data_IF_541503764355
#
_entry.id   IF_541503764355
#
_cell.length_a   1.000
_cell.length_b   1.000
_cell.length_c   1.000
_cell.angle_alpha   90.00
_cell.angle_beta   90.00
_cell.angle_gamma   90.00
#
_symmetry.space_group_name_H-M   'P 1'
#
loop_
_entity.id
_entity.type
_entity.pdbx_description
1 polymer ?
#
# COMPACT_ATOMS: atom_id res chain seq x y z
N UNK A 1 -43.74 17.17 -14.48
CA UNK A 1 -42.19 16.26 -15.87
C UNK A 1 -43.04 15.09 -16.36
N UNK A 2 -43.23 14.70 -17.98
CA UNK A 2 -44.02 14.17 -18.55
C UNK A 2 -43.42 12.84 -18.60
N UNK A 3 -43.95 11.76 -19.09
CA UNK A 3 -43.06 10.32 -19.26
C UNK A 3 -41.86 10.65 -20.41
N UNK A 4 -42.02 11.44 -21.59
CA UNK A 4 -40.76 11.37 -22.74
C UNK A 4 -39.83 12.22 -22.21
N UNK A 5 -39.87 13.59 -21.03
CA UNK A 5 -39.47 14.44 -20.18
C UNK A 5 -38.29 13.81 -18.99
N UNK A 6 -39.38 12.67 -18.24
CA UNK A 6 -38.40 11.91 -17.75
C UNK A 6 -37.40 10.59 -18.26
N UNK A 7 -37.73 10.20 -19.26
CA UNK A 7 -36.87 9.10 -20.09
C UNK A 7 -35.83 10.29 -21.13
N UNK A 8 -35.86 11.33 -21.17
CA UNK A 8 -34.94 11.92 -21.56
C UNK A 8 -33.80 12.94 -20.85
N UNK A 9 -34.41 12.59 -19.22
CA UNK A 9 -33.81 13.09 -18.42
C UNK A 9 -32.82 11.87 -18.12
N UNK A 10 -33.26 10.54 -17.74
CA UNK A 10 -32.56 9.61 -17.41
C UNK A 10 -31.58 8.96 -18.56
N UNK A 11 -31.85 9.45 -19.79
CA UNK A 11 -30.81 9.25 -20.61
C UNK A 11 -29.50 10.25 -20.88
N UNK A 12 -30.28 11.11 -20.40
CA UNK A 12 -28.96 12.37 -20.12
C UNK A 12 -27.98 12.14 -18.67
N UNK A 13 -28.96 11.83 -17.83
CA UNK A 13 -27.93 11.01 -16.47
C UNK A 13 -27.47 10.15 -16.82
N UNK A 14 -27.55 8.97 -17.63
CA UNK A 14 -26.63 8.03 -17.87
C UNK A 14 -25.28 8.08 -18.51
N UNK A 15 -25.35 9.21 -19.74
CA UNK A 15 -24.41 9.76 -20.41
C UNK A 15 -23.54 10.55 -19.23
N UNK A 16 -23.88 11.25 -18.55
CA UNK A 16 -23.54 11.66 -17.70
C UNK A 16 -22.36 10.65 -16.09
N UNK A 17 -23.37 10.18 -15.74
CA UNK A 17 -23.01 8.91 -15.24
C UNK A 17 -21.82 8.12 -15.53
N UNK A 18 -21.86 7.73 -17.21
CA UNK A 18 -20.70 6.88 -17.29
C UNK A 18 -20.01 7.38 -18.14
N UNK A 19 -19.76 8.98 -18.03
CA UNK A 19 -18.79 10.28 -18.06
C UNK A 19 -18.15 9.99 -16.77
N UNK A 20 -18.56 10.58 -15.63
CA UNK A 20 -17.83 10.12 -14.66
C UNK A 20 -17.17 9.34 -14.10
N UNK A 21 -17.83 7.74 -14.23
CA UNK A 21 -17.31 6.69 -14.15
C UNK A 21 -15.88 6.43 -14.69
N UNK A 22 -15.85 7.09 -15.94
CA UNK A 22 -14.35 6.83 -16.66
C UNK A 22 -13.40 8.15 -16.02
N UNK A 23 -14.03 9.10 -15.53
CA UNK A 23 -12.91 10.35 -15.12
C UNK A 23 -12.63 9.95 -13.86
N UNK A 24 -13.07 9.29 -13.26
CA UNK A 24 -13.01 8.59 -11.43
C UNK A 24 -11.83 6.95 -11.93
N UNK A 25 -12.34 6.32 -13.32
CA UNK A 25 -11.17 5.30 -12.92
C UNK A 25 -10.05 6.19 -13.79
N UNK A 26 -9.85 6.82 -14.65
CA UNK A 26 -8.41 7.60 -14.94
C UNK A 26 -8.30 8.32 -13.45
N UNK A 27 -8.47 9.43 -12.77
CA UNK A 27 -8.03 9.26 -11.54
C UNK A 27 -7.62 8.52 -10.70
N UNK A 28 -7.71 7.35 -10.38
CA UNK A 28 -7.73 5.99 -9.20
C UNK A 28 -6.60 5.52 -10.34
N UNK A 29 -6.28 5.05 -11.62
CA UNK A 29 -5.09 4.42 -12.07
C UNK A 29 -4.02 5.66 -11.65
N UNK A 30 -4.08 7.34 -12.02
CA UNK A 30 -3.33 7.75 -11.52
C UNK A 30 -3.03 8.18 -10.37
N UNK A 31 -3.52 8.35 -9.11
CA UNK A 31 -3.27 7.51 -7.54
C UNK A 31 -2.91 6.35 -7.21
N UNK A 32 -2.77 5.15 -8.30
CA UNK A 32 -2.11 4.37 -7.99
C UNK A 32 -0.47 4.12 -8.85
N UNK A 33 -0.41 4.84 -10.09
CA UNK A 33 0.56 4.87 -10.39
C UNK A 33 1.63 6.09 -9.73
N UNK A 34 1.00 7.13 -9.10
CA UNK A 34 1.94 7.96 -8.31
C UNK A 34 1.02 7.80 -6.66
N UNK A 35 1.77 7.20 -5.92
CA UNK A 35 1.43 6.85 -4.57
C UNK A 35 2.20 7.97 -3.96
N UNK A 36 1.38 9.02 -3.23
CA UNK A 36 2.05 9.96 -2.35
C UNK A 36 2.88 9.52 -1.49
N UNK A 37 4.48 8.88 -2.18
CA UNK A 37 5.39 8.70 -1.19
C UNK A 37 6.17 9.50 0.08
N UNK A 38 6.10 9.41 0.84
CA UNK A 38 6.36 10.41 2.19
C UNK A 38 7.76 10.44 2.38
N UNK A 39 8.96 9.88 1.13
CA UNK A 39 10.25 9.58 1.42
C UNK A 39 11.14 10.18 1.74
N UNK A 40 10.63 12.00 1.47
CA UNK A 40 11.43 12.92 1.96
C UNK A 40 10.99 13.17 3.57
N UNK A 41 10.17 12.90 4.07
CA UNK A 41 10.44 13.44 5.80
C UNK A 41 11.05 12.13 6.65
N UNK A 42 11.02 10.35 5.60
CA UNK A 42 12.47 10.11 6.09
C UNK A 42 13.78 9.95 6.31
N UNK A 43 13.78 11.36 5.30
CA UNK A 43 15.49 11.62 5.08
C UNK A 43 15.88 12.71 6.38
N UNK A 44 14.36 13.48 6.84
CA UNK A 44 14.75 14.74 7.83
C UNK A 44 15.41 14.09 8.92
N UNK A 45 14.63 13.29 9.17
CA UNK A 45 14.89 12.73 10.98
C UNK A 45 15.96 12.31 11.11
N UNK A 46 17.08 12.13 10.04
CA UNK A 46 18.31 11.28 9.87
C UNK A 46 19.34 12.74 10.37
N UNK A 47 19.05 14.03 10.14
CA UNK A 47 20.19 15.27 9.68
C UNK A 47 20.20 15.55 11.53
N UNK A 48 19.34 15.50 12.37
CA UNK A 48 18.92 15.81 13.69
C UNK A 48 20.46 15.04 14.67
N UNK A 49 21.01 14.03 14.00
CA UNK A 49 22.02 13.28 14.70
C UNK A 49 23.67 13.43 14.61
N UNK A 50 23.45 14.71 13.53
CA UNK A 50 24.78 15.47 13.11
C UNK A 50 25.65 15.71 14.43
N UNK A 51 24.94 17.34 14.50
CA UNK A 51 26.00 17.64 16.14
C UNK A 51 26.51 17.15 17.24
N UNK A 52 26.49 15.92 17.50
CA UNK A 52 27.15 15.41 18.32
C UNK A 52 28.73 14.94 18.18
N UNK A 53 29.09 14.93 17.15
CA UNK A 53 30.14 14.05 16.45
C UNK A 53 31.36 15.66 16.52
N UNK A 54 30.74 16.78 15.98
CA UNK A 54 31.62 18.12 15.74
C UNK A 54 31.99 18.27 16.91
N UNK A 55 31.33 18.53 18.36
CA UNK A 55 31.28 18.19 19.98
C UNK A 55 32.21 17.64 20.10
N UNK A 56 32.52 16.24 20.07
CA UNK A 56 33.06 15.62 20.24
C UNK A 56 34.97 15.90 19.93
N UNK A 57 34.95 16.43 18.52
CA UNK A 57 35.84 16.43 17.95
C UNK A 57 37.01 17.26 18.42
N UNK A 58 35.69 18.79 18.88
CA UNK A 58 36.70 20.01 19.77
C UNK A 58 37.00 19.38 21.19
N UNK A 59 36.09 18.51 21.56
CA UNK A 59 36.99 18.25 23.27
C UNK A 59 38.49 17.73 23.02
N UNK A 60 38.34 16.64 21.97
CA UNK A 60 39.91 15.61 21.86
C UNK A 60 40.93 16.67 21.75
N UNK A 61 40.63 17.55 20.85
CA UNK A 61 41.74 18.64 20.63
C UNK A 61 41.96 19.31 21.79
N UNK A 62 40.94 19.97 22.82
CA UNK A 62 41.39 20.39 24.38
C UNK A 62 42.01 19.42 25.12
N UNK A 63 41.74 18.02 25.43
CA UNK A 63 42.07 17.29 26.26
C UNK A 63 43.16 16.76 25.34
N UNK A 64 43.86 16.57 24.68
CA UNK A 64 45.20 16.08 24.16
C UNK A 64 45.55 17.24 24.14
N UNK A 65 45.79 18.08 22.99
CA UNK A 65 46.35 18.72 22.33
C UNK A 65 46.88 19.93 22.99
N UNK A 66 46.24 19.96 24.15
CA UNK A 66 46.60 21.55 24.84
C UNK A 66 47.80 20.56 25.62
N UNK A 67 47.67 19.25 26.84
CA UNK A 67 48.50 18.96 27.47
C UNK A 67 49.83 18.44 27.12
N UNK A 68 49.82 18.27 25.50
CA UNK A 68 51.26 17.61 24.74
C UNK A 68 51.87 18.58 24.13
N UNK A 69 50.87 19.96 24.12
CA UNK A 69 52.12 21.25 23.94
C UNK A 69 53.18 22.14 24.83
N UNK A 70 51.99 21.50 25.91
CA UNK A 70 53.05 22.06 27.38
C UNK A 70 53.82 20.95 27.53
N UNK A 71 54.21 19.63 27.42
CA UNK A 71 54.98 18.03 27.54
C UNK A 71 56.20 18.36 26.40
N UNK A 72 56.01 19.19 25.42
CA UNK A 72 57.00 18.75 24.54
C UNK A 72 58.40 19.46 24.94
N UNK A 73 58.65 20.86 25.24
CA UNK A 73 59.62 21.91 25.78
C UNK A 73 60.35 20.91 26.81
N UNK A 74 59.95 20.05 27.74
CA UNK A 74 60.12 19.78 28.40
C UNK A 74 61.46 18.11 28.14
N UNK A 75 60.69 18.02 27.21
CA UNK A 75 61.53 16.07 26.58
C UNK A 75 62.64 16.35 25.49
N UNK A 76 63.58 17.13 25.43
CA UNK A 76 64.69 17.74 24.56
C UNK A 76 64.96 17.33 23.51
N UNK A 77 63.71 16.96 22.75
CA UNK A 77 64.18 16.50 21.63
C UNK A 77 64.34 17.22 20.08
N UNK A 78 65.09 16.92 19.24
CA UNK A 78 65.44 17.78 18.36
C UNK A 78 64.33 18.60 17.70
N UNK A 79 64.92 19.86 17.56
CA UNK A 79 63.16 20.16 16.75
C UNK A 79 62.64 20.51 15.83
N UNK A 80 63.81 20.41 15.01
CA UNK A 80 63.21 19.50 13.56
C UNK A 80 62.01 18.15 13.55
N UNK A 81 62.22 17.25 14.16
CA UNK A 81 61.39 16.16 14.22
C UNK A 81 60.41 16.51 14.70
N UNK A 82 60.55 17.12 15.94
CA UNK A 82 58.63 17.68 16.54
C UNK A 82 58.19 18.91 15.48
N UNK A 83 59.13 19.85 14.90
CA UNK A 83 57.98 20.21 13.67
C UNK A 83 57.51 19.37 12.11
N UNK A 84 58.48 18.42 12.20
CA UNK A 84 57.75 17.82 10.83
C UNK A 84 56.33 17.24 11.40
N UNK A 85 56.76 16.41 12.89
CA UNK A 85 55.46 15.64 13.62
C UNK A 85 54.48 16.16 13.66
N UNK A 86 54.92 18.23 14.33
CA UNK A 86 53.37 18.89 14.19
C UNK A 86 52.63 19.24 13.09
N UNK A 87 53.61 19.67 11.76
CA UNK A 87 52.72 19.97 10.74
C UNK A 87 52.06 18.54 9.83
N UNK A 88 53.00 17.03 10.31
CA UNK A 88 52.04 16.20 9.85
C UNK A 88 50.80 16.24 10.53
N UNK A 89 50.84 16.20 12.06
CA UNK A 89 49.83 16.33 12.49
C UNK A 89 48.41 17.51 12.23
N UNK A 90 49.09 18.35 12.42
CA UNK A 90 48.45 19.70 11.68
C UNK A 90 47.76 19.45 10.52
N UNK A 91 48.41 19.38 9.10
CA UNK A 91 48.11 18.75 7.97
C UNK A 91 47.04 17.43 8.08
N UNK A 92 46.97 16.58 8.98
CA UNK A 92 46.13 15.31 9.43
C UNK A 92 44.79 15.88 9.56
N UNK A 93 44.87 16.80 10.77
CA UNK A 93 43.86 17.70 11.50
C UNK A 93 43.08 18.54 10.47
N UNK A 94 43.74 18.98 9.81
CA UNK A 94 43.22 20.12 8.39
C UNK A 94 42.64 19.61 7.30
N UNK A 95 43.49 17.99 6.84
CA UNK A 95 42.82 17.37 5.93
C UNK A 95 41.27 16.92 6.01
N UNK A 96 40.52 16.45 7.31
CA UNK A 96 39.21 16.10 7.76
C UNK A 96 38.58 16.77 7.45
N UNK A 97 38.78 18.37 7.87
CA UNK A 97 37.77 18.90 8.07
C UNK A 97 37.36 19.73 6.44
N UNK A 98 38.22 19.79 5.69
CA UNK A 98 38.44 19.96 4.61
C UNK A 98 37.76 19.03 3.71
N UNK A 99 38.10 17.55 3.44
CA UNK A 99 37.09 16.64 3.27
C UNK A 99 36.06 16.78 3.33
N UNK A 100 35.61 16.58 5.03
CA UNK A 100 34.19 17.16 5.26
C UNK A 100 33.14 18.27 4.92
N UNK A 101 33.95 19.69 4.65
CA UNK A 101 33.26 20.68 3.73
C UNK A 101 33.22 20.45 2.35
N UNK A 102 34.00 19.38 1.35
CA UNK A 102 33.53 18.83 -0.11
C UNK A 102 32.64 18.29 0.23
N UNK A 103 32.61 17.32 0.77
CA UNK A 103 31.31 15.79 1.25
C UNK A 103 29.98 16.80 1.00
N UNK A 104 30.04 18.34 2.18
CA UNK A 104 28.92 18.74 2.67
C UNK A 104 28.32 19.66 1.28
N UNK A 105 29.60 20.35 0.32
CA UNK A 105 29.16 21.42 -0.38
C UNK A 105 28.54 20.39 -1.97
N UNK A 106 29.49 19.07 -1.89
CA UNK A 106 28.37 18.02 -2.83
C UNK A 106 27.40 17.43 -2.03
N UNK A 107 26.78 17.68 -0.88
CA UNK A 107 25.54 17.20 -0.52
C UNK A 107 24.95 18.59 -0.38
N UNK A 108 25.37 19.42 -0.22
CA UNK A 108 24.05 20.66 -0.17
C UNK A 108 23.74 20.83 -2.12
N UNK A 109 25.29 20.86 -3.07
CA UNK A 109 24.51 21.17 -4.52
C UNK A 109 23.90 20.29 -4.89
N UNK A 110 23.84 18.57 -4.44
CA UNK A 110 22.67 17.42 -4.51
C UNK A 110 21.21 17.96 -4.40
N UNK A 111 21.48 18.38 -2.97
CA UNK A 111 20.13 19.03 -2.06
C UNK A 111 19.16 20.27 -2.57
N UNK A 112 19.93 20.89 -3.51
CA UNK A 112 19.49 22.29 -4.29
C UNK A 112 18.70 21.35 -5.54
N UNK A 113 19.92 20.76 -6.43
CA UNK A 113 19.20 19.77 -7.46
C UNK A 113 18.16 19.12 -7.50
N UNK A 114 18.34 18.31 -6.09
CA UNK A 114 16.97 17.17 -6.04
C UNK A 114 16.00 17.83 -5.47
N UNK A 115 16.29 18.60 -5.02
CA UNK A 115 14.75 19.58 -4.50
C UNK A 115 14.40 20.49 -5.29
N UNK A 116 14.70 20.77 -6.10
CA UNK A 116 13.91 21.94 -7.80
C UNK A 116 13.32 20.51 -8.45
N UNK A 117 14.73 19.53 -8.53
CA UNK A 117 13.61 18.14 -9.51
C UNK A 117 12.44 17.92 -8.23
N UNK A 118 12.15 17.50 -6.98
CA UNK A 118 11.26 17.38 -6.12
C UNK A 118 10.28 18.29 -6.02
N UNK A 119 10.50 19.67 -6.33
CA UNK A 119 9.58 20.41 -5.93
C UNK A 119 8.73 20.75 -7.73
N UNK A 120 9.47 20.82 -8.56
CA UNK A 120 9.19 20.20 -9.93
C UNK A 120 7.75 19.36 -10.31
N UNK A 121 8.52 18.10 -9.71
CA UNK A 121 7.51 17.02 -9.89
C UNK A 121 6.19 16.78 -9.11
N UNK A 122 6.46 17.27 -7.75
CA UNK A 122 5.30 17.62 -7.22
C UNK A 122 4.38 18.99 -7.75
N UNK A 123 4.64 20.02 -8.46
CA UNK A 123 3.76 20.74 -9.11
C UNK A 123 3.06 20.35 -10.13
N UNK A 124 3.75 19.16 -10.78
CA UNK A 124 2.88 18.35 -11.83
C UNK A 124 1.73 17.71 -11.64
N UNK A 125 2.01 16.70 -10.61
CA UNK A 125 1.26 15.81 -9.65
C UNK A 125 0.49 16.95 -9.31
N UNK A 126 0.36 18.06 -8.76
CA UNK A 126 -0.73 18.96 -8.30
C UNK A 126 -1.36 19.38 -9.28
N UNK A 127 -0.76 19.77 -10.47
CA UNK A 127 -1.89 20.22 -11.85
C UNK A 127 -2.19 19.10 -12.28
N UNK A 128 -1.65 18.17 -12.36
CA UNK A 128 -2.69 16.74 -13.06
C UNK A 128 -3.73 16.44 -12.35
N UNK A 129 -3.58 16.66 -10.55
CA UNK A 129 -4.75 15.88 -9.84
C UNK A 129 -5.79 17.02 -9.80
N UNK A 130 -5.29 18.49 -10.09
CA UNK A 130 -6.47 19.63 -10.19
C UNK A 130 -7.24 19.16 -11.68
N UNK A 131 -6.48 18.85 -12.53
CA UNK A 131 -6.65 18.57 -14.14
C UNK A 131 -7.98 17.69 -13.78
N UNK A 132 -7.40 16.38 -13.25
CA UNK A 132 -8.88 15.37 -12.72
C UNK A 132 -10.30 15.58 -12.36
N UNK A 133 -9.43 16.17 -11.06
CA UNK A 133 -10.49 16.33 -10.18
C UNK A 133 -11.90 17.75 -10.44
N UNK A 134 -11.40 18.58 -11.23
CA UNK A 134 -12.05 19.59 -11.46
C UNK A 134 -13.51 19.36 -12.47
N UNK A 135 -12.70 18.42 -13.83
CA UNK A 135 -14.08 17.65 -14.36
C UNK A 135 -15.41 17.09 -13.84
N UNK A 136 -14.59 16.02 -12.91
CA UNK A 136 -15.47 15.09 -11.89
C UNK A 136 -16.23 15.92 -10.72
N UNK A 137 -15.87 17.22 -10.18
CA UNK A 137 -16.59 17.88 -9.70
C UNK A 137 -17.74 18.88 -9.86
N UNK A 138 -17.24 18.94 -11.77
CA UNK A 138 -18.48 19.46 -12.80
C UNK A 138 -19.30 18.95 -12.91
N UNK A 139 -18.98 17.69 -13.44
CA UNK A 139 -20.44 16.24 -13.96
C UNK A 139 -20.80 16.36 -12.85
N UNK A 140 -20.36 16.01 -11.42
CA UNK A 140 -21.33 15.85 -10.12
C UNK A 140 -22.57 16.74 -10.04
N UNK A 141 -21.47 18.32 -10.03
CA UNK A 141 -22.61 19.60 -9.72
C UNK A 141 -23.52 18.98 -10.71
N UNK A 142 -23.68 18.91 -11.80
CA UNK A 142 -24.38 19.17 -13.00
C UNK A 142 -25.90 17.77 -12.66
N UNK A 143 -25.46 16.59 -12.28
CA UNK A 143 -25.59 15.49 -11.97
C UNK A 143 -26.97 16.46 -10.82
N UNK A 144 -25.98 16.74 -9.78
CA UNK A 144 -27.29 17.11 -8.83
C UNK A 144 -28.04 18.09 -8.98
N UNK A 145 -27.66 18.87 -10.32
CA UNK A 145 -28.83 20.12 -10.45
C UNK A 145 -29.82 19.77 -10.72
N UNK A 146 -29.77 18.94 -12.19
CA UNK A 146 -30.72 18.50 -13.11
C UNK A 146 -31.00 16.74 -13.29
N UNK A 147 -30.18 16.07 -12.71
CA UNK A 147 -31.18 14.57 -12.51
C UNK A 147 -32.39 14.54 -11.92
N UNK A 148 -33.22 13.83 -12.05
CA UNK A 148 -34.01 13.63 -11.28
C UNK A 148 -34.10 12.18 -10.23
N UNK A 149 -33.19 11.40 -11.08
CA UNK A 149 -32.57 10.09 -10.25
C UNK A 149 -31.49 10.58 -8.96
N UNK A 150 -31.66 10.33 -7.69
CA UNK A 150 -31.12 10.37 -6.84
C UNK A 150 -29.90 9.89 -6.50
N UNK A 151 -28.47 10.54 -5.78
CA UNK A 151 -27.48 10.55 -5.78
C UNK A 151 -26.79 8.99 -5.87
N UNK A 152 -27.81 8.47 -4.88
CA UNK A 152 -27.46 7.03 -4.21
C UNK A 152 -27.67 6.10 -5.34
N UNK A 153 -28.14 6.32 -6.59
CA UNK A 153 -28.43 5.56 -7.57
C UNK A 153 -27.97 6.13 -8.74
N UNK A 154 -26.79 6.72 -8.58
CA UNK A 154 -26.06 7.52 -10.38
C UNK A 154 -24.78 6.20 -10.02
N UNK A 155 -25.09 5.19 -10.62
CA UNK A 155 -24.22 4.14 -10.70
C UNK A 155 -25.19 3.84 -12.47
N UNK A 156 -24.10 3.52 -13.09
CA UNK A 156 -24.58 2.83 -14.85
C UNK A 156 -24.98 2.19 -14.27
N UNK A 157 -24.81 0.95 -14.34
CA UNK A 157 -26.14 -0.39 -14.03
C UNK A 157 -27.79 0.17 -13.62
N UNK A 158 -27.45 0.65 -12.09
CA UNK A 158 -28.99 1.40 -11.81
C UNK A 158 -29.66 2.16 -12.92
N UNK A 159 -29.03 3.17 -13.50
CA UNK A 159 -29.58 3.98 -14.66
C UNK A 159 -30.12 3.48 -15.64
N UNK A 160 -29.19 2.47 -15.55
CA UNK A 160 -29.74 1.67 -17.44
C UNK A 160 -30.65 0.25 -17.11
N UNK A 161 -30.93 0.22 -16.11
CA UNK A 161 -32.35 -0.96 -15.42
C UNK A 161 -33.14 0.21 -15.02
N UNK A 162 -33.18 1.17 -14.92
CA UNK A 162 -34.16 2.29 -14.47
C UNK A 162 -34.80 2.74 -16.16
N UNK A 163 -33.65 2.93 -17.19
CA UNK A 163 -34.12 3.50 -18.49
C UNK A 163 -34.83 2.38 -19.30
N UNK A 164 -34.51 1.05 -18.86
CA UNK A 164 -35.04 -0.26 -19.15
C UNK A 164 -36.34 -0.33 -18.81
N UNK A 165 -37.10 0.21 -17.61
CA UNK A 165 -38.40 0.02 -16.94
C UNK A 165 -39.24 0.85 -17.57
N UNK A 166 -38.72 1.83 -17.57
CA UNK A 166 -39.47 2.97 -18.34
C UNK A 166 -39.87 2.87 -19.77
N UNK A 167 -38.82 2.49 -21.03
CA UNK A 167 -39.50 1.74 -22.03
C UNK A 167 -39.86 0.86 -22.26
N UNK A 168 -39.82 -0.13 -21.14
CA UNK A 168 -40.86 -1.08 -21.18
C UNK A 168 -41.82 -1.15 -20.61
N UNK A 169 -42.70 0.39 -20.27
CA UNK A 169 -43.89 0.10 -19.91
C UNK A 169 -44.04 -0.15 -18.43
N UNK A 170 -42.89 -0.43 -17.53
CA UNK A 170 -43.05 -1.53 -15.98
C UNK A 170 -43.42 -0.38 -14.90
N UNK A 171 -43.06 0.43 -15.57
CA UNK A 171 -43.61 1.61 -14.78
C UNK A 171 -43.94 3.23 -14.90
N UNK A 172 -44.59 3.68 -14.63
CA UNK A 172 -44.92 5.64 -14.83
C UNK A 172 -44.07 6.47 -14.17
N UNK A 173 -43.89 5.95 -13.09
CA UNK A 173 -42.97 7.08 -12.33
C UNK A 173 -41.53 6.49 -12.00
N UNK A 174 -40.72 7.95 -11.43
CA UNK A 174 -39.19 7.26 -10.89
C UNK A 174 -39.02 6.72 -9.53
N UNK A 175 -40.35 7.37 -8.76
CA UNK A 175 -40.00 6.30 -7.73
C UNK A 175 -40.63 4.85 -7.83
N UNK A 176 -41.37 4.41 -8.65
CA UNK A 176 -41.77 3.08 -9.24
C UNK A 176 -40.92 2.52 -9.64
N UNK A 177 -40.41 3.28 -10.56
CA UNK A 177 -38.91 2.77 -10.79
C UNK A 177 -37.75 2.10 -10.15
N UNK A 178 -37.54 2.86 -8.73
CA UNK A 178 -36.30 3.30 -7.76
C UNK A 178 -36.96 1.79 -7.09
N UNK A 179 -38.66 1.63 -6.37
CA UNK A 179 -38.99 0.44 -5.96
C UNK A 179 -38.58 -1.12 -6.05
N UNK A 180 -38.76 -0.73 -7.85
CA UNK A 180 -38.35 -1.90 -8.87
C UNK A 180 -36.91 -2.28 -8.55
N UNK A 181 -36.10 -1.22 -8.92
CA UNK A 181 -34.71 -1.38 -8.48
C UNK A 181 -34.37 -2.43 -7.18
N UNK A 182 -35.01 -1.52 -6.26
CA UNK A 182 -34.22 -2.10 -5.47
C UNK A 182 -35.05 -3.44 -4.86
N UNK A 183 -36.42 -3.74 -5.11
CA UNK A 183 -37.23 -5.03 -5.37
C UNK A 183 -35.95 -6.22 -6.00
N UNK A 184 -35.65 -6.46 -7.64
CA UNK A 184 -34.55 -6.99 -7.66
C UNK A 184 -33.21 -7.34 -7.30
N UNK A 185 -33.38 -5.69 -7.08
CA UNK A 185 -31.28 -5.64 -5.94
C UNK A 185 -31.63 -6.35 -4.70
N UNK A 186 -32.50 -6.74 -3.85
CA UNK A 186 -32.88 -7.55 -2.79
C UNK A 186 -32.70 -9.00 -2.85
N UNK A 187 -33.63 -9.46 -4.20
CA UNK A 187 -33.78 -10.30 -4.51
C UNK A 187 -32.67 -11.21 -5.23
N UNK A 188 -31.99 -10.28 -6.28
CA UNK A 188 -30.63 -10.53 -6.20
C UNK A 188 -29.44 -11.30 -5.32
N UNK A 189 -29.32 -10.43 -4.11
CA UNK A 189 -28.36 -10.34 -3.18
C UNK A 189 -28.60 -11.81 -2.59
N UNK A 190 -30.43 -11.84 -2.62
CA UNK A 190 -30.55 -12.91 -1.80
C UNK A 190 -30.09 -14.83 -2.17
N UNK A 191 -30.48 -14.33 -3.53
CA UNK A 191 -30.62 -15.36 -5.06
C UNK A 191 -28.83 -15.96 -4.56
N UNK A 192 -28.04 -14.53 -4.53
CA UNK A 192 -26.30 -15.07 -4.26
C UNK A 192 -26.61 -15.44 -3.40
N UNK A 193 -26.77 -14.88 -1.84
CA UNK A 193 -26.32 -15.43 -0.87
C UNK A 193 -26.83 -17.08 -0.60
N UNK A 194 -27.52 -17.38 -1.14
CA UNK A 194 -28.57 -18.67 -1.20
C UNK A 194 -27.56 -19.59 -1.71
N UNK A 195 -27.80 -19.38 -3.03
CA UNK A 195 -26.27 -19.70 -3.57
C UNK A 195 -24.95 -20.26 -3.23
N UNK A 196 -24.17 -18.99 -2.62
CA UNK A 196 -23.28 -19.49 -1.65
C UNK A 196 -23.32 -20.32 -0.83
N UNK A 197 -24.78 -20.78 0.02
CA UNK A 197 -24.87 -21.08 1.36
C UNK A 197 -24.99 -22.84 0.85
N UNK A 198 -25.59 -22.87 0.07
CA UNK A 198 -25.51 -24.41 -1.24
C UNK A 198 -24.53 -24.52 -1.27
N UNK A 199 -23.48 -23.63 -2.23
CA UNK A 199 -22.12 -24.13 -2.35
C UNK A 199 -21.62 -24.57 -0.80
N UNK A 200 -21.14 -23.85 -0.53
CA UNK A 200 -20.72 -24.56 1.28
C UNK A 200 -20.85 -25.72 1.88
N UNK A 201 -23.11 -25.67 1.71
CA UNK A 201 -23.27 -27.30 2.15
C UNK A 201 -22.83 -28.33 1.47
N UNK A 202 -22.74 -28.26 0.04
CA UNK A 202 -21.88 -29.15 -0.86
C UNK A 202 -20.77 -29.37 -0.51
N UNK A 203 -19.68 -28.60 -0.56
CA UNK A 203 -18.54 -28.78 0.16
C UNK A 203 -18.02 -29.61 1.58
N UNK A 204 -19.08 -29.32 2.19
CA UNK A 204 -19.22 -29.42 3.30
C UNK A 204 -19.43 -31.57 3.40
N UNK A 205 -20.55 -31.46 2.27
CA UNK A 205 -20.65 -33.10 2.42
C UNK A 205 -19.38 -34.02 1.82
N UNK A 206 -19.26 -33.10 0.69
CA UNK A 206 -17.59 -33.64 0.20
C UNK A 206 -16.28 -33.95 1.27
N UNK A 207 -15.79 -32.87 2.38
CA UNK A 207 -15.26 -33.22 3.14
C UNK A 207 -15.58 -34.50 4.40
N UNK A 208 -16.94 -34.27 4.19
CA UNK A 208 -17.73 -35.57 4.92
C UNK A 208 -16.77 -37.16 4.34
N UNK A 209 -17.74 -37.37 3.35
CA UNK A 209 -16.95 -38.05 2.72
C UNK A 209 -15.80 -38.78 2.58
N UNK A 210 -15.29 -37.69 2.60
CA UNK A 210 -13.37 -37.79 2.41
C UNK A 210 -13.02 -38.10 3.91
N UNK A 211 -13.65 -37.42 5.20
CA UNK A 211 -13.35 -37.64 6.20
C UNK A 211 -13.76 -39.47 6.60
N UNK A 212 -14.75 -40.03 6.28
CA UNK A 212 -15.44 -41.21 6.33
C UNK A 212 -14.74 -42.54 5.58
N UNK A 213 -13.88 -42.03 4.46
CA UNK A 213 -13.00 -42.25 3.78
C UNK A 213 -12.03 -42.95 4.30
N UNK A 214 -11.23 -41.98 4.90
CA UNK A 214 -9.97 -42.05 6.05
C UNK A 214 -10.06 -42.59 6.59
N UNK A 215 -11.13 -42.06 7.26
CA UNK A 215 -11.23 -43.69 8.97
C UNK A 215 -11.57 -44.85 8.44
N UNK A 216 -12.38 -44.97 7.09
CA UNK A 216 -12.28 -46.62 7.15
C UNK A 216 -10.58 -47.48 6.57
N UNK A 217 -9.86 -46.48 5.83
CA UNK A 217 -8.18 -46.44 5.34
C UNK A 217 -7.90 -46.62 6.73
N UNK A 218 -7.90 -46.26 8.20
CA UNK A 218 -7.10 -46.08 9.26
C UNK A 218 -7.75 -47.77 9.83
N UNK A 219 -9.20 -47.88 9.59
CA UNK A 219 -9.61 -48.98 10.32
C UNK A 219 -9.04 -50.51 9.79
N UNK A 220 -8.67 -50.42 8.57
CA UNK A 220 -7.93 -51.43 7.82
C UNK A 220 -6.28 -51.18 8.30
N UNK A 221 -5.95 -50.16 7.75
CA UNK A 221 -4.62 -50.35 8.20
C UNK A 221 -4.23 -50.86 9.80
N UNK A 222 -5.75 -50.94 11.07
CA UNK A 222 -5.22 -51.31 12.50
C UNK A 222 -5.35 -52.67 12.27
N UNK A 223 -6.22 -53.38 11.46
CA UNK A 223 -6.51 -54.75 11.33
C UNK A 223 -5.33 -55.19 10.61
N UNK A 224 -4.12 -54.54 10.13
CA UNK A 224 -3.13 -55.12 9.24
C UNK A 224 -2.10 -54.78 9.79
N UNK A 225 -2.18 -53.96 11.26
CA UNK A 225 -0.92 -53.83 11.88
C UNK A 225 -1.02 -54.99 12.99
N UNK A 226 -2.51 -55.24 13.86
CA UNK A 226 -2.81 -56.40 14.54
C UNK A 226 -2.40 -57.49 14.45
N UNK A 227 -2.78 -57.91 12.53
CA UNK A 227 -2.25 -58.87 12.00
C UNK A 227 -0.38 -59.21 12.10
N UNK A 228 0.28 -58.55 11.67
CA UNK A 228 1.31 -57.89 11.75
C UNK A 228 2.38 -58.13 13.31
N UNK A 229 1.38 -57.77 14.37
CA UNK A 229 1.72 -57.78 15.96
C UNK A 229 2.14 -59.02 16.51
N UNK A 230 0.59 -59.87 15.59
CA UNK A 230 0.45 -61.27 16.13
C UNK A 230 1.59 -62.19 15.49
N UNK A 231 1.96 -61.85 14.20
CA UNK A 231 2.90 -62.52 13.34
C UNK A 231 3.98 -62.65 14.06
N UNK A 232 4.56 -61.41 14.18
CA UNK A 232 5.31 -61.24 15.08
C UNK A 232 5.84 -61.59 16.40
N UNK A 233 4.57 -62.04 17.46
CA UNK A 233 4.77 -62.03 18.70
C UNK A 233 4.92 -63.89 18.40
N UNK A 234 4.12 -64.68 17.28
CA UNK A 234 4.06 -66.17 17.42
C UNK A 234 5.72 -66.46 17.14
N UNK A 235 6.29 -65.49 15.77
CA UNK A 235 8.04 -65.56 15.46
C UNK A 235 8.55 -65.45 17.05
N UNK A 236 8.72 -64.47 17.73
CA UNK A 236 9.20 -64.67 19.08
C UNK A 236 8.94 -65.56 19.40
N UNK A 237 7.75 -66.35 19.91
CA UNK A 237 7.62 -67.31 20.86
C UNK A 237 8.37 -68.63 20.24
N UNK A 238 8.24 -68.45 18.67
CA UNK A 238 9.14 -69.40 18.03
C UNK A 238 10.63 -69.26 18.25
N UNK A 239 11.61 -68.37 18.90
CA UNK A 239 12.49 -67.95 18.55
C UNK A 239 13.34 -67.83 20.15
N UNK A 240 12.25 -67.63 20.84
CA UNK A 240 12.70 -68.02 22.71
C UNK A 240 12.62 -69.51 23.16
N UNK A 241 13.24 -70.81 22.54
CA UNK A 241 13.10 -71.57 23.52
C UNK A 241 13.70 -71.79 24.97
N UNK A 242 13.03 -71.83 25.95
CA UNK A 242 13.66 -72.16 27.14
C UNK A 242 15.06 -73.12 27.70
#
# INVERSE_FOLDING_TARGET
MGRAESIDNIEWTLKEVEKLELLKEEYEEFQLTNPTENSLYQYYEKSEYMLPDLFRLILIIIVFGIPLWFALPVAGLPAKIVIYAILTVICYIVSRPVKYLFKRIDFFMYEETVQEDYDEDCRLFEEENERLLLPIRQVTDELRRYSIIPPDYWKQEAVQKMLQYFRGLRVDTIKECINLYELEMREDMYSRRLHGAIKGKLKNEELLRELDEQSRIIEELNEMIESQQHEIEELKEAIEPS
#
